data_IF_759160676112
#
_entry.id   IF_759160676112
#
_cell.length_a   1.000
_cell.length_b   1.000
_cell.length_c   1.000
_cell.angle_alpha   90.00
_cell.angle_beta   90.00
_cell.angle_gamma   90.00
#
_symmetry.space_group_name_H-M   'P 1'
#
loop_
_entity.id
_entity.type
_entity.pdbx_description
1 polymer ?
#
# COMPACT_ATOMS: atom_id res chain seq x y z
N UNK A 1 -15.36 -7.60 -15.73
CA UNK A 1 -16.76 -7.37 -17.21
C UNK A 1 -17.30 -8.88 -17.05
N UNK A 2 -16.71 -9.95 -16.83
CA UNK A 2 -17.83 -10.68 -17.16
C UNK A 2 -18.92 -11.03 -15.59
N UNK A 3 -19.15 -10.34 -14.30
CA UNK A 3 -19.38 -10.44 -13.14
C UNK A 3 -20.06 -9.53 -13.74
N UNK A 4 -20.20 -8.15 -14.40
CA UNK A 4 -21.10 -7.14 -14.40
C UNK A 4 -22.06 -7.26 -15.49
N UNK A 5 -21.72 -8.11 -16.63
CA UNK A 5 -22.27 -8.77 -17.74
C UNK A 5 -23.67 -10.14 -17.35
N UNK A 6 -23.01 -10.70 -16.52
CA UNK A 6 -24.13 -11.73 -15.63
C UNK A 6 -25.29 -10.88 -14.66
N UNK A 7 -24.48 -9.79 -14.46
CA UNK A 7 -25.68 -9.37 -13.71
C UNK A 7 -26.84 -8.31 -14.21
N UNK A 8 -26.11 -7.83 -15.53
CA UNK A 8 -26.66 -6.39 -16.32
C UNK A 8 -26.81 -6.97 -17.76
N UNK A 9 -26.83 -7.57 -18.04
CA UNK A 9 -27.25 -8.30 -19.29
C UNK A 9 -26.28 -7.44 -20.16
N UNK A 10 -25.26 -6.75 -20.13
CA UNK A 10 -24.17 -6.09 -20.67
C UNK A 10 -23.03 -5.82 -20.27
N UNK A 11 -21.88 -6.00 -20.84
CA UNK A 11 -20.88 -5.28 -20.72
C UNK A 11 -20.24 -3.65 -20.23
N UNK A 12 -19.75 -3.37 -18.92
CA UNK A 12 -19.65 -1.71 -19.02
C UNK A 12 -18.35 -1.70 -20.25
N UNK A 13 -18.46 -0.03 -20.61
CA UNK A 13 -17.58 0.24 -21.56
C UNK A 13 -16.00 0.36 -20.53
N UNK A 14 -15.27 -0.01 -21.07
CA UNK A 14 -13.55 0.29 -21.04
C UNK A 14 -13.04 1.17 -20.92
N UNK A 15 -12.14 1.87 -19.79
CA UNK A 15 -11.58 3.57 -20.22
C UNK A 15 -10.32 2.68 -19.21
N UNK A 16 -9.43 2.76 -19.95
CA UNK A 16 -8.07 3.07 -19.37
C UNK A 16 -6.81 2.95 -20.34
N UNK A 17 -5.51 3.54 -19.89
CA UNK A 17 -4.17 3.98 -20.65
C UNK A 17 -4.01 3.11 -21.92
N UNK A 18 -4.31 1.72 -21.60
CA UNK A 18 -3.89 0.67 -22.20
C UNK A 18 -4.88 0.60 -23.75
N UNK A 19 -6.01 1.17 -23.87
CA UNK A 19 -7.08 1.22 -24.76
C UNK A 19 -6.68 1.77 -26.02
N UNK A 20 -6.81 0.81 -27.10
CA UNK A 20 -5.94 1.72 -28.63
C UNK A 20 -6.59 3.22 -28.62
N UNK A 21 -6.21 4.03 -29.10
CA UNK A 21 -6.42 5.58 -29.47
C UNK A 21 -8.04 5.70 -30.12
N UNK A 22 -8.19 4.73 -30.86
CA UNK A 22 -9.08 4.94 -31.58
C UNK A 22 -10.48 4.25 -31.12
N UNK A 23 -10.27 3.09 -30.29
CA UNK A 23 -11.13 2.67 -29.06
C UNK A 23 -11.91 3.52 -27.85
N UNK A 24 -10.60 4.39 -27.60
CA UNK A 24 -10.56 5.48 -26.94
C UNK A 24 -11.69 6.61 -27.21
N UNK A 25 -11.52 7.01 -28.30
CA UNK A 25 -12.10 8.28 -29.09
C UNK A 25 -13.72 7.79 -29.32
N UNK A 26 -13.75 6.26 -29.59
CA UNK A 26 -15.30 5.94 -30.03
C UNK A 26 -15.65 5.55 -28.56
N UNK A 27 -15.79 5.05 -27.32
CA UNK A 27 -16.48 5.44 -25.82
C UNK A 27 -16.10 6.77 -25.46
N UNK A 28 -15.64 7.53 -25.63
CA UNK A 28 -15.71 8.71 -25.16
C UNK A 28 -17.00 9.54 -26.07
N UNK A 29 -16.91 9.31 -27.60
CA UNK A 29 -18.16 9.87 -28.33
C UNK A 29 -19.21 8.92 -27.68
N UNK A 30 -19.23 8.17 -27.77
CA UNK A 30 -20.65 7.38 -27.62
C UNK A 30 -21.39 7.98 -25.98
N UNK A 31 -20.38 8.19 -24.76
CA UNK A 31 -20.55 8.77 -23.76
C UNK A 31 -20.97 10.23 -23.72
N UNK A 32 -20.48 10.97 -24.69
CA UNK A 32 -20.88 12.32 -24.67
C UNK A 32 -22.64 12.23 -25.74
N UNK A 33 -22.30 11.16 -26.34
CA UNK A 33 -23.67 10.99 -27.09
C UNK A 33 -25.22 10.16 -26.04
N UNK A 34 -24.36 9.73 -25.01
CA UNK A 34 -25.42 9.12 -24.46
C UNK A 34 -25.58 7.38 -24.73
N UNK A 35 -24.81 6.92 -25.36
CA UNK A 35 -24.92 5.20 -26.32
C UNK A 35 -24.22 4.29 -24.93
N UNK A 36 -23.50 4.92 -24.04
CA UNK A 36 -23.10 4.29 -23.29
C UNK A 36 -23.36 4.99 -21.75
N UNK A 37 -23.88 3.98 -21.12
CA UNK A 37 -25.12 4.22 -20.44
C UNK A 37 -23.85 3.70 -18.59
N UNK A 38 -22.90 3.08 -18.64
CA UNK A 38 -21.53 2.87 -17.69
C UNK A 38 -20.37 2.79 -18.35
N UNK A 39 -19.84 3.05 -17.58
CA UNK A 39 -17.90 3.01 -17.55
C UNK A 39 -16.95 2.60 -17.01
N UNK A 40 -16.51 1.39 -16.34
CA UNK A 40 -15.88 0.83 -15.96
C UNK A 40 -14.76 1.13 -16.41
N UNK A 41 -13.84 1.97 -15.53
CA UNK A 41 -12.50 2.71 -15.86
C UNK A 41 -11.15 3.00 -14.63
N UNK A 42 -9.91 3.49 -15.14
CA UNK A 42 -9.37 4.01 -14.54
C UNK A 42 -9.47 5.64 -13.73
N UNK A 43 -8.79 5.98 -12.97
CA UNK A 43 -8.52 7.77 -12.65
C UNK A 43 -9.26 8.30 -13.56
N UNK A 44 -8.64 8.38 -14.56
CA UNK A 44 -9.35 9.22 -15.73
C UNK A 44 -10.88 8.93 -16.73
N UNK A 45 -11.30 8.10 -16.08
CA UNK A 45 -12.54 7.76 -16.41
C UNK A 45 -13.11 9.61 -16.01
N UNK A 46 -13.11 9.79 -14.84
CA UNK A 46 -13.77 10.89 -14.02
C UNK A 46 -14.00 12.30 -15.09
N UNK A 47 -13.24 12.21 -16.12
CA UNK A 47 -13.47 13.27 -16.93
C UNK A 47 -14.39 12.96 -17.85
N UNK A 48 -14.73 11.82 -18.47
CA UNK A 48 -15.66 11.08 -19.31
C UNK A 48 -16.97 12.55 -19.39
N UNK A 49 -17.11 12.55 -20.72
CA UNK A 49 -18.24 13.85 -20.87
C UNK A 49 -19.79 13.35 -20.94
N UNK A 50 -20.17 12.61 -19.73
CA UNK A 50 -21.92 12.06 -19.48
C UNK A 50 -22.78 13.19 -19.50
N UNK A 51 -23.35 12.43 -20.35
CA UNK A 51 -25.02 13.49 -20.62
C UNK A 51 -25.51 13.64 -19.07
N UNK A 52 -25.71 12.92 -18.76
CA UNK A 52 -26.98 12.06 -17.35
C UNK A 52 -26.14 11.33 -16.35
N UNK A 53 -25.33 11.94 -15.70
CA UNK A 53 -24.06 11.51 -15.02
C UNK A 53 -25.11 11.26 -13.50
N UNK A 54 -25.59 9.93 -13.08
CA UNK A 54 -26.49 9.55 -12.09
C UNK A 54 -25.69 9.21 -10.59
N UNK A 55 -24.44 8.49 -10.63
CA UNK A 55 -23.98 7.97 -9.71
C UNK A 55 -22.34 7.48 -10.41
N UNK A 56 -21.37 8.22 -9.39
CA UNK A 56 -19.80 7.55 -9.45
C UNK A 56 -19.60 6.52 -8.31
N UNK A 57 -19.12 5.45 -8.58
CA UNK A 57 -18.91 4.18 -7.72
C UNK A 57 -16.82 4.78 -7.47
N UNK A 58 -16.38 4.89 -6.67
CA UNK A 58 -15.24 5.10 -6.23
C UNK A 58 -14.60 3.72 -5.44
N UNK A 59 -13.89 2.13 -6.28
CA UNK A 59 -13.72 1.10 -5.86
C UNK A 59 -12.45 0.99 -4.65
N UNK A 60 -11.73 0.63 -3.62
CA UNK A 60 -10.56 0.97 -3.34
C UNK A 60 -10.25 2.18 -2.92
N UNK A 61 -11.22 2.98 -2.28
CA UNK A 61 -10.62 4.90 -2.75
C UNK A 61 -9.63 4.97 -2.02
N UNK A 62 -8.84 4.27 -1.19
CA UNK A 62 -8.05 4.16 -0.35
C UNK A 62 -6.65 4.22 -1.31
N UNK A 63 -6.85 3.68 -2.70
CA UNK A 63 -5.58 3.31 -3.38
C UNK A 63 -4.87 4.47 -3.98
N UNK A 64 -3.61 4.68 -3.80
CA UNK A 64 -2.66 5.48 -4.57
C UNK A 64 -2.89 5.73 -5.63
N UNK A 65 -2.98 5.28 -6.58
CA UNK A 65 -3.36 5.27 -7.94
C UNK A 65 -4.71 5.87 -8.05
N UNK A 66 -4.99 6.24 -7.50
CA UNK A 66 -6.37 7.35 -7.74
C UNK A 66 -5.49 9.15 -7.65
N UNK A 67 -4.34 9.16 -7.22
CA UNK A 67 -3.38 10.20 -7.41
C UNK A 67 -2.73 10.30 -8.09
N UNK A 68 -2.97 11.43 -9.36
CA UNK A 68 -1.61 11.82 -10.46
C UNK A 68 -0.78 13.39 -9.65
N UNK A 69 0.37 12.71 -10.18
CA UNK A 69 1.55 13.53 -9.64
C UNK A 69 2.23 14.19 -11.18
N UNK A 70 2.25 13.39 -12.28
CA UNK A 70 2.43 14.20 -13.46
C UNK A 70 2.12 14.91 -14.15
N UNK A 71 1.94 16.02 -15.15
CA UNK A 71 1.42 17.33 -15.33
C UNK A 71 0.72 18.14 -14.79
N UNK A 72 -0.62 17.18 -14.32
CA UNK A 72 -1.71 17.79 -13.79
C UNK A 72 -1.92 17.20 -12.43
N UNK A 73 -2.04 17.90 -11.09
CA UNK A 73 -1.57 17.24 -10.16
C UNK A 73 -3.59 17.07 -9.41
N UNK A 74 -4.11 15.60 -9.56
CA UNK A 74 -5.23 15.80 -8.91
C UNK A 74 -5.60 14.73 -8.25
N UNK A 75 -6.42 14.17 -7.30
CA UNK A 75 -6.86 12.86 -6.87
C UNK A 75 -8.04 12.82 -7.16
N UNK A 76 -8.57 11.32 -7.70
CA UNK A 76 -9.65 11.37 -8.56
C UNK A 76 -10.79 10.94 -7.41
N UNK A 77 -10.48 10.42 -6.37
CA UNK A 77 -11.46 10.23 -5.15
C UNK A 77 -12.01 11.58 -4.87
N UNK A 78 -11.12 12.53 -4.89
CA UNK A 78 -11.96 13.94 -3.95
C UNK A 78 -12.47 14.50 -5.19
N UNK A 79 -12.12 14.80 -6.28
CA UNK A 79 -12.68 14.85 -7.79
C UNK A 79 -13.95 14.24 -7.79
N UNK A 80 -13.98 13.38 -7.61
CA UNK A 80 -15.40 12.46 -8.37
C UNK A 80 -15.96 13.10 -6.60
N UNK A 81 -15.58 13.15 -5.51
CA UNK A 81 -16.49 13.43 -4.70
C UNK A 81 -16.85 15.14 -4.87
N UNK A 82 -16.19 16.36 -5.61
CA UNK A 82 -16.52 17.36 -6.07
C UNK A 82 -17.41 17.78 -7.52
N UNK A 83 -17.01 16.36 -7.97
CA UNK A 83 -18.26 16.27 -9.35
C UNK A 83 -19.63 15.82 -9.03
N UNK A 84 -19.45 15.05 -8.15
CA UNK A 84 -20.74 14.62 -7.58
C UNK A 84 -21.53 15.66 -6.76
N UNK A 85 -21.24 16.34 -5.96
CA UNK A 85 -21.38 18.01 -5.22
C UNK A 85 -22.05 18.88 -6.34
N UNK A 86 -20.94 18.77 -7.35
CA UNK A 86 -21.77 20.08 -8.21
C UNK A 86 -22.71 19.42 -9.40
N UNK A 87 -22.38 18.07 -9.44
CA UNK A 87 -23.38 17.23 -10.38
C UNK A 87 -24.71 17.05 -9.56
N UNK A 88 -24.97 17.49 -8.40
CA UNK A 88 -26.14 17.08 -7.93
C UNK A 88 -26.25 15.16 -7.83
N UNK A 89 -25.46 14.75 -7.64
CA UNK A 89 -25.76 13.04 -7.76
C UNK A 89 -24.48 12.37 -7.07
N UNK A 90 -24.72 10.96 -6.09
CA UNK A 90 -24.36 10.44 -5.43
C UNK A 90 -23.06 9.93 -5.73
N UNK A 91 -21.96 9.83 -4.68
CA UNK A 91 -20.79 9.13 -5.06
C UNK A 91 -20.42 7.98 -3.81
N UNK A 92 -20.49 6.88 -4.05
CA UNK A 92 -20.01 5.88 -3.61
C UNK A 92 -18.35 5.73 -3.28
N UNK A 93 -18.25 5.70 -2.22
CA UNK A 93 -16.39 5.27 -1.92
C UNK A 93 -16.17 4.46 -1.36
N UNK A 94 -16.23 3.09 -1.99
CA UNK A 94 -16.30 1.52 -1.38
C UNK A 94 -14.37 1.51 -0.97
N UNK A 95 -14.52 1.10 0.35
CA UNK A 95 -13.28 0.26 0.81
C UNK A 95 -13.08 -0.64 2.15
N UNK A 96 -12.60 -1.75 2.13
CA UNK A 96 -12.31 -2.35 3.27
C UNK A 96 -11.81 -1.69 4.48
N UNK A 97 -10.44 -0.87 3.60
CA UNK A 97 -9.60 -0.37 4.36
C UNK A 97 -9.48 1.53 4.13
N UNK A 98 -10.55 1.81 4.37
CA UNK A 98 -10.58 3.33 4.52
C UNK A 98 -9.66 4.06 4.40
N UNK A 99 -9.28 5.20 3.89
CA UNK A 99 -8.26 6.45 3.66
C UNK A 99 -8.56 7.02 5.42
N UNK A 100 -7.65 7.44 5.73
CA UNK A 100 -7.85 8.66 6.99
C UNK A 100 -9.00 9.94 6.64
N UNK A 101 -8.45 10.05 5.11
CA UNK A 101 -9.58 11.52 4.85
C UNK A 101 -10.43 11.05 4.99
N UNK A 102 -11.08 10.02 4.35
CA UNK A 102 -12.84 9.38 4.06
C UNK A 102 -13.28 9.23 5.62
N UNK A 103 -12.40 8.91 6.30
CA UNK A 103 -12.96 8.27 7.83
C UNK A 103 -13.42 9.51 8.49
N UNK A 104 -12.56 10.67 8.64
CA UNK A 104 -12.29 11.70 9.18
C UNK A 104 -13.68 12.31 8.65
N UNK A 105 -14.35 12.21 7.24
CA UNK A 105 -15.22 12.99 7.04
C UNK A 105 -16.40 12.48 7.26
N UNK A 106 -16.43 11.24 7.43
CA UNK A 106 -17.87 10.36 7.86
C UNK A 106 -17.89 10.23 9.37
N UNK A 107 -16.70 10.23 10.41
CA UNK A 107 -16.78 11.04 11.72
C UNK A 107 -17.23 12.37 12.34
N UNK A 108 -17.11 13.31 10.76
CA UNK A 108 -17.42 14.72 11.03
C UNK A 108 -18.97 14.79 10.10
N UNK A 109 -19.70 13.55 9.71
CA UNK A 109 -20.88 13.84 9.36
C UNK A 109 -20.98 14.63 8.17
N UNK A 110 -20.12 14.52 7.49
CA UNK A 110 -19.26 15.22 5.82
C UNK A 110 -20.44 14.28 5.19
N UNK A 111 -19.86 12.60 5.15
CA UNK A 111 -19.76 11.46 4.35
C UNK A 111 -21.01 10.45 6.04
N UNK A 112 -22.20 10.24 4.79
CA UNK A 112 -22.31 8.60 5.39
C UNK A 112 -21.63 7.64 5.28
N UNK A 113 -22.18 6.58 6.73
CA UNK A 113 -20.93 5.45 6.58
C UNK A 113 -22.38 4.36 6.75
N UNK A 114 -22.45 3.35 5.44
CA UNK A 114 -22.83 1.91 5.58
C UNK A 114 -21.21 1.14 5.86
N UNK A 115 -21.42 0.17 6.91
CA UNK A 115 -20.74 -1.00 7.07
C UNK A 115 -21.16 -1.91 6.63
N UNK A 116 -20.51 -2.53 6.23
CA UNK A 116 -20.91 -4.43 6.04
C UNK A 116 -19.95 -5.24 6.97
N UNK A 117 -20.96 -5.79 8.14
CA UNK A 117 -20.23 -6.50 8.99
C UNK A 117 -20.10 -7.91 8.98
N UNK A 118 -20.53 -8.26 7.89
CA UNK A 118 -20.04 -9.88 7.80
C UNK A 118 -19.20 -9.90 6.26
N UNK A 119 -18.30 -10.84 6.09
CA UNK A 119 -17.47 -11.19 4.90
C UNK A 119 -18.55 -12.11 3.67
N UNK A 120 -18.24 -11.74 2.60
CA UNK A 120 -18.85 -12.59 1.81
C UNK A 120 -18.53 -14.07 1.97
N UNK A 121 -19.20 -15.13 1.68
CA UNK A 121 -19.25 -16.60 1.76
C UNK A 121 -19.14 -16.70 2.96
N UNK A 122 -18.91 -15.83 4.39
CA UNK A 122 -18.40 -16.42 5.14
C UNK A 122 -16.85 -16.67 5.60
N UNK A 123 -16.15 -16.34 4.76
CA UNK A 123 -14.44 -16.75 4.75
C UNK A 123 -13.83 -16.46 6.16
N UNK A 124 -13.22 -17.19 6.23
CA UNK A 124 -12.51 -17.31 8.12
C UNK A 124 -11.38 -16.67 7.66
N UNK A 125 -11.15 -15.60 9.14
CA UNK A 125 -9.71 -15.04 9.31
C UNK A 125 -8.49 -16.11 9.05
N UNK A 126 -7.14 -15.30 8.34
CA UNK A 126 -5.89 -16.25 8.50
C UNK A 126 -5.48 -16.57 10.17
N UNK A 127 -4.85 -17.15 10.25
CA UNK A 127 -4.16 -17.65 11.62
C UNK A 127 -2.71 -16.80 11.51
N UNK A 128 -2.82 -15.24 12.87
CA UNK A 128 -1.71 -14.47 12.54
C UNK A 128 -1.13 -14.70 13.81
N UNK A 129 0.36 -14.62 13.81
CA UNK A 129 1.75 -15.03 14.71
C UNK A 129 2.63 -13.76 14.30
N UNK A 130 3.26 -13.47 15.70
CA UNK A 130 4.19 -12.37 15.45
C UNK A 130 5.59 -13.70 16.10
N UNK A 131 6.57 -13.13 15.69
CA UNK A 131 7.44 -13.80 15.49
C UNK A 131 8.56 -12.70 16.22
N UNK A 132 8.88 -12.73 17.36
CA UNK A 132 9.75 -12.17 17.95
C UNK A 132 11.41 -12.27 17.94
N UNK A 133 11.76 -11.58 16.72
CA UNK A 133 13.17 -11.62 16.33
C UNK A 133 14.56 -11.88 17.47
N UNK A 134 14.13 -11.43 18.22
CA UNK A 134 15.33 -11.32 19.73
C UNK A 134 15.43 -12.39 20.26
N UNK A 135 14.57 -13.46 20.47
CA UNK A 135 13.94 -15.17 20.56
C UNK A 135 14.58 -15.57 19.64
N UNK A 136 14.47 -15.50 18.23
CA UNK A 136 14.55 -16.20 16.95
C UNK A 136 15.44 -15.55 15.85
N UNK A 137 16.34 -15.26 16.22
CA UNK A 137 17.63 -13.88 15.18
C UNK A 137 17.46 -14.72 14.45
N UNK A 138 17.68 -14.05 12.83
CA UNK A 138 18.27 -14.20 11.73
C UNK A 138 19.81 -14.65 12.03
N UNK A 139 20.33 -16.11 11.20
CA UNK A 139 21.42 -15.90 11.33
C UNK A 139 22.41 -15.24 10.90
N UNK A 140 23.90 -15.31 11.29
CA UNK A 140 24.94 -14.04 11.39
C UNK A 140 24.58 -13.83 9.33
N UNK A 141 24.46 -12.47 9.72
CA UNK A 141 24.20 -11.62 7.92
C UNK A 141 22.67 -11.66 7.29
N UNK A 142 22.12 -11.90 7.56
CA UNK A 142 20.92 -12.68 7.14
C UNK A 142 19.33 -11.80 7.84
N UNK A 143 18.54 -11.67 7.43
CA UNK A 143 16.98 -11.25 7.88
C UNK A 143 16.16 -12.15 8.56
N UNK A 144 15.95 -13.29 7.61
CA UNK A 144 14.86 -14.21 7.78
C UNK A 144 15.25 -15.01 9.36
N UNK A 145 14.10 -14.59 9.85
CA UNK A 145 14.21 -15.99 10.88
C UNK A 145 14.07 -17.24 10.56
N UNK A 146 14.73 -18.07 11.18
CA UNK A 146 14.33 -19.58 11.43
C UNK A 146 13.26 -19.82 11.34
N UNK A 147 12.30 -19.42 12.43
CA UNK A 147 11.25 -19.34 11.57
C UNK A 147 10.31 -19.58 10.99
N UNK A 148 10.42 -18.59 10.31
CA UNK A 148 9.94 -17.63 9.32
C UNK A 148 10.56 -18.97 7.99
N UNK A 149 11.65 -19.19 8.06
CA UNK A 149 12.13 -20.15 6.81
C UNK A 149 11.40 -21.40 7.12
N UNK A 150 11.10 -21.99 8.50
CA UNK A 150 10.47 -23.54 8.47
C UNK A 150 8.80 -23.09 8.20
N UNK A 151 8.22 -22.42 8.35
CA UNK A 151 7.57 -22.08 7.60
C UNK A 151 7.31 -21.91 6.30
N UNK A 152 8.12 -21.09 5.64
CA UNK A 152 8.01 -21.02 4.47
C UNK A 152 8.26 -22.36 3.60
N UNK A 153 8.95 -23.05 4.32
CA UNK A 153 9.80 -24.78 3.71
C UNK A 153 8.13 -25.54 3.69
N UNK A 154 7.77 -25.54 4.78
CA UNK A 154 6.41 -26.48 4.86
C UNK A 154 4.94 -25.87 3.93
N UNK A 155 5.25 -24.69 3.63
CA UNK A 155 4.22 -23.97 2.26
C UNK A 155 4.77 -24.52 0.96
N UNK A 156 5.98 -24.64 0.88
CA UNK A 156 6.71 -24.96 -0.45
C UNK A 156 6.18 -26.75 -0.14
N UNK A 157 6.32 -27.81 0.73
CA UNK A 157 6.15 -28.78 0.55
C UNK A 157 4.90 -29.03 0.00
N UNK A 158 4.34 -28.50 0.59
CA UNK A 158 2.34 -28.56 0.47
C UNK A 158 2.22 -27.91 -1.08
N UNK A 159 3.45 -27.35 -2.13
CA UNK A 159 2.97 -26.91 -3.33
C UNK A 159 2.11 -25.60 -3.50
N UNK A 160 1.89 -24.86 -2.01
CA UNK A 160 1.68 -23.77 -2.03
C UNK A 160 2.75 -22.62 -2.33
N UNK A 161 2.13 -21.59 -2.57
CA UNK A 161 2.84 -20.33 -2.57
C UNK A 161 3.09 -19.43 -1.26
N UNK A 162 4.63 -18.69 -0.80
CA UNK A 162 4.82 -17.53 0.09
C UNK A 162 4.72 -16.81 -0.33
N UNK A 163 4.08 -14.97 -0.16
CA UNK A 163 4.85 -13.97 -0.63
C UNK A 163 4.85 -13.21 0.82
N UNK A 164 6.12 -12.70 0.55
CA UNK A 164 6.99 -11.58 1.28
C UNK A 164 7.18 -10.19 0.82
N UNK A 165 5.90 -9.67 2.15
CA UNK A 165 5.89 -8.25 2.11
C UNK A 165 6.93 -7.25 2.37
N UNK A 166 7.66 -6.27 1.63
CA UNK A 166 8.70 -5.49 2.10
C UNK A 166 8.52 -4.06 1.83
N UNK A 167 8.63 -3.79 2.97
CA UNK A 167 9.01 -1.78 2.75
C UNK A 167 9.43 -1.51 1.57
N UNK A 168 9.42 -0.35 0.81
CA UNK A 168 9.22 0.14 -0.65
C UNK A 168 10.64 0.23 -0.68
N UNK A 169 11.70 0.65 -1.64
CA UNK A 169 12.91 0.77 -2.00
C UNK A 169 13.18 2.27 -1.16
N UNK A 170 13.55 2.41 -1.01
CA UNK A 170 14.75 4.08 -0.49
C UNK A 170 13.69 4.06 0.85
N UNK A 171 13.52 3.87 1.41
CA UNK A 171 13.17 4.40 2.92
C UNK A 171 14.28 4.08 3.49
N UNK A 172 14.42 5.15 4.93
CA UNK A 172 15.75 5.78 5.29
C UNK A 172 15.92 4.52 6.43
N UNK A 173 16.91 3.73 6.47
CA UNK A 173 16.92 2.53 7.39
C UNK A 173 17.12 3.32 8.61
N UNK A 174 16.13 2.85 9.59
CA UNK A 174 16.43 3.32 11.01
C UNK A 174 17.16 2.57 12.12
N UNK A 175 18.06 2.99 12.46
CA UNK A 175 18.97 2.25 13.55
C UNK A 175 18.17 1.62 14.62
N UNK A 176 18.39 0.40 14.79
CA UNK A 176 18.04 -0.34 15.97
C UNK A 176 19.17 -0.94 16.63
N UNK A 177 19.20 -1.57 17.84
CA UNK A 177 20.04 -2.66 18.77
C UNK A 177 19.22 -3.89 18.74
N UNK A 178 19.86 -4.81 18.00
CA UNK A 178 19.43 -6.08 17.51
C UNK A 178 18.95 -7.00 19.34
N UNK A 179 19.86 -6.49 20.39
CA UNK A 179 19.67 -7.01 21.92
C UNK A 179 18.39 -6.83 22.35
N UNK A 180 18.24 -5.02 22.76
CA UNK A 180 17.07 -5.20 23.76
C UNK A 180 16.35 -4.18 22.45
N UNK A 181 16.18 -3.74 21.34
CA UNK A 181 14.98 -3.43 20.08
C UNK A 181 14.91 -1.33 20.21
N UNK A 182 16.19 -1.36 20.90
CA UNK A 182 15.94 0.22 21.25
C UNK A 182 16.26 0.69 19.89
N UNK A 183 15.68 1.78 19.92
CA UNK A 183 15.29 2.94 18.91
C UNK A 183 15.33 4.26 18.89
N UNK A 184 16.23 5.01 17.88
CA UNK A 184 17.02 6.33 18.13
C UNK A 184 15.81 7.23 17.90
N UNK A 185 15.12 8.01 18.83
CA UNK A 185 14.08 8.79 18.49
C UNK A 185 14.86 10.29 18.40
N UNK A 186 14.25 11.29 17.95
CA UNK A 186 14.46 12.79 17.69
C UNK A 186 14.55 13.72 19.28
N UNK A 187 15.06 13.69 20.41
CA UNK A 187 14.70 14.72 21.06
C UNK A 187 14.29 16.04 20.92
N UNK A 188 14.02 16.56 19.71
CA UNK A 188 13.17 17.69 19.42
C UNK A 188 11.78 17.78 19.06
N UNK A 189 11.19 16.56 18.15
CA UNK A 189 10.23 16.58 17.44
C UNK A 189 9.79 15.16 17.33
N UNK A 190 9.82 14.17 18.68
CA UNK A 190 9.26 12.58 18.48
C UNK A 190 9.78 12.04 17.35
N UNK A 191 10.36 12.11 16.25
CA UNK A 191 10.71 11.65 14.82
C UNK A 191 11.40 10.30 14.92
N UNK A 192 11.96 9.78 14.45
CA UNK A 192 12.66 8.39 14.54
C UNK A 192 14.03 9.00 13.74
N UNK A 193 15.34 8.83 14.61
CA UNK A 193 16.46 9.35 13.45
C UNK A 193 16.87 8.22 11.92
N UNK A 194 17.20 8.81 11.29
CA UNK A 194 17.81 8.28 10.08
C UNK A 194 19.32 8.14 9.97
N UNK A 195 19.82 6.66 9.75
CA UNK A 195 21.10 6.56 9.39
C UNK A 195 21.59 6.89 8.17
N UNK A 196 22.53 7.94 8.29
CA UNK A 196 23.60 8.90 6.92
C UNK A 196 24.59 8.04 7.19
N UNK A 197 24.84 6.63 6.57
CA UNK A 197 25.91 5.78 6.65
C UNK A 197 27.54 6.73 6.16
N UNK A 198 27.29 7.17 5.11
CA UNK A 198 28.46 8.02 4.53
C UNK A 198 28.68 9.25 5.63
N UNK A 199 27.97 9.61 6.39
CA UNK A 199 28.44 10.65 7.37
C UNK A 199 28.52 10.36 8.81
N UNK A 200 28.41 9.27 8.94
CA UNK A 200 28.30 8.37 10.25
C UNK A 200 27.31 8.89 11.35
N UNK A 201 26.14 9.94 10.82
CA UNK A 201 25.25 10.59 11.51
C UNK A 201 23.77 9.90 11.42
N UNK A 202 23.05 10.15 12.61
CA UNK A 202 21.54 9.93 12.81
C UNK A 202 20.96 11.08 12.23
N UNK A 203 20.03 11.53 11.57
CA UNK A 203 19.47 12.84 11.62
C UNK A 203 18.18 12.70 11.16
N UNK A 204 17.46 13.71 11.72
CA UNK A 204 16.06 13.89 11.57
C UNK A 204 15.52 14.76 10.26
N UNK A 205 15.38 13.88 9.99
CA UNK A 205 14.25 14.79 8.44
C UNK A 205 13.46 15.63 8.57
N UNK A 206 12.46 15.58 9.98
CA UNK A 206 11.45 16.56 10.12
C UNK A 206 12.23 17.67 10.73
N UNK A 207 13.13 17.78 11.74
CA UNK A 207 13.52 19.11 12.21
C UNK A 207 15.40 19.33 12.30
N UNK A 208 15.92 18.42 11.61
CA UNK A 208 17.05 18.49 10.87
C UNK A 208 18.11 18.60 11.87
N UNK A 209 17.74 18.05 13.25
CA UNK A 209 18.81 17.44 14.44
C UNK A 209 19.15 16.06 13.46
N UNK A 210 20.97 16.55 14.19
CA UNK A 210 21.71 15.35 13.84
C UNK A 210 22.61 15.10 15.07
N UNK A 211 22.89 13.78 15.42
CA UNK A 211 24.18 13.34 16.07
C UNK A 211 24.63 12.31 15.88
N UNK A 212 25.75 11.64 15.87
CA UNK A 212 26.99 10.93 15.52
C UNK A 212 26.18 9.61 16.15
N UNK A 213 26.14 8.43 15.20
CA UNK A 213 26.00 7.01 15.83
C UNK A 213 26.97 6.57 16.71
N UNK A 214 26.00 6.51 17.87
CA UNK A 214 27.42 5.60 19.05
C UNK A 214 28.07 4.36 18.41
N UNK A 215 28.87 4.03 19.66
CA UNK A 215 29.55 2.44 19.14
C UNK A 215 28.72 1.59 20.05
N UNK A 216 28.34 2.54 21.07
CA UNK A 216 27.26 1.11 21.90
C UNK A 216 25.45 1.60 21.88
N UNK A 217 25.12 0.61 22.26
CA UNK A 217 23.67 0.88 22.61
C UNK A 217 23.25 1.91 23.91
N UNK A 218 22.85 2.80 23.73
CA UNK A 218 22.59 3.70 25.12
C UNK A 218 21.81 3.27 25.97
N UNK A 219 20.92 2.64 25.67
CA UNK A 219 19.91 1.57 26.59
C UNK A 219 20.42 0.45 27.22
N UNK A 220 20.99 -0.60 26.41
CA UNK A 220 21.85 -2.08 27.07
C UNK A 220 23.02 -2.04 26.81
N UNK A 221 24.15 -0.75 26.49
CA UNK A 221 25.56 -1.28 26.50
C UNK A 221 26.10 -1.95 25.80
N UNK A 222 25.34 -2.39 25.12
CA UNK A 222 26.27 -3.88 24.16
C UNK A 222 26.99 -2.73 23.03
N UNK A 223 28.25 -3.53 22.32
CA UNK A 223 29.07 -2.94 21.22
C UNK A 223 28.32 -3.55 19.94
N UNK A 224 29.16 -3.12 18.90
CA UNK A 224 28.77 -3.59 17.18
C UNK A 224 27.57 -4.51 17.07
N UNK A 225 26.35 -4.39 18.49
CA UNK A 225 24.64 -4.51 18.00
C UNK A 225 23.74 -3.77 17.40
N UNK A 226 24.27 -2.53 16.90
CA UNK A 226 23.67 -1.34 16.09
C UNK A 226 23.49 -1.70 14.45
N UNK A 227 22.60 -1.51 14.09
CA UNK A 227 21.97 -2.17 12.62
C UNK A 227 21.01 -1.37 12.04
N UNK A 228 21.08 -1.08 10.72
CA UNK A 228 20.00 -0.61 10.01
C UNK A 228 18.92 -1.53 10.18
N UNK A 229 17.60 -1.15 9.82
CA UNK A 229 16.35 -1.83 10.13
C UNK A 229 16.28 -1.55 8.32
N UNK A 230 15.31 -2.88 7.79
CA UNK A 230 15.07 -2.73 6.32
C UNK A 230 16.14 -3.28 5.47
N UNK A 231 15.92 -4.73 5.29
CA UNK A 231 16.89 -4.67 4.44
C UNK A 231 16.08 -4.38 2.60
N UNK A 232 16.91 -4.21 1.62
CA UNK A 232 16.02 -3.96 0.59
C UNK A 232 15.70 -5.07 -0.13
N UNK A 233 15.09 -5.18 -0.87
CA UNK A 233 14.54 -6.11 -1.68
C UNK A 233 15.34 -7.71 -2.07
N UNK A 234 16.31 -6.58 -2.89
CA UNK A 234 17.29 -7.54 -3.52
C UNK A 234 18.07 -8.36 -2.43
N UNK A 235 18.42 -7.93 -1.16
CA UNK A 235 18.56 -8.81 -0.27
C UNK A 235 18.34 -10.13 0.18
N UNK A 236 16.59 -9.45 0.63
CA UNK A 236 15.65 -10.57 1.39
C UNK A 236 15.89 -11.81 -0.24
N UNK A 237 15.26 -11.06 -1.72
CA UNK A 237 15.37 -12.07 -2.77
C UNK A 237 17.19 -13.38 -3.00
N UNK A 238 18.13 -12.32 -2.43
CA UNK A 238 19.02 -13.33 -2.70
C UNK A 238 19.09 -14.58 -1.21
N UNK A 239 18.58 -13.93 -0.24
CA UNK A 239 18.81 -14.59 1.30
C UNK A 239 17.64 -15.71 1.06
N UNK A 240 16.20 -15.71 0.26
CA UNK A 240 15.42 -16.26 -0.11
C UNK A 240 16.57 -17.46 -1.04
N UNK A 241 16.52 -17.37 -2.43
CA UNK A 241 17.40 -17.90 -3.41
C UNK A 241 18.57 -19.10 -2.23
N UNK A 242 18.86 -18.38 -1.85
CA UNK A 242 20.57 -19.07 -1.14
C UNK A 242 19.71 -20.31 0.02
N UNK A 243 18.43 -19.90 0.31
CA UNK A 243 17.59 -20.87 1.21
C UNK A 243 16.64 -21.80 0.60
N UNK A 244 16.07 -21.51 -0.60
CA UNK A 244 15.00 -22.49 -1.45
C UNK A 244 15.84 -22.21 -2.53
N UNK A 245 16.82 -23.35 -3.30
CA UNK A 245 17.48 -23.04 -4.43
C UNK A 245 16.34 -23.89 -5.49
N UNK A 246 15.96 -24.35 -5.35
CA UNK A 246 15.02 -25.71 -5.88
C UNK A 246 13.43 -24.32 -6.50
N UNK A 247 13.00 -24.00 -5.79
CA UNK A 247 11.37 -22.57 -5.53
C UNK A 247 12.32 -21.76 -6.74
N UNK A 248 10.98 -21.39 -7.04
CA UNK A 248 10.49 -20.63 -8.10
C UNK A 248 10.71 -19.60 -7.62
N UNK A 249 11.43 -18.61 -7.30
CA UNK A 249 11.74 -16.97 -6.76
C UNK A 249 11.40 -16.20 -7.41
#
# INVERSE_FOLDING_TARGET
>A
LERFQDRFGAKPAEWHSDLPPRMRERVWRQVAEGGVRVVAGARSALFLPFKELGLIVVDEEHDPAYKQEDRVFYNARDMAVVRGHIGGFPVVLASATPSVESRVNASQGRYDRAVLSSRFAEAALPDLKSIDMRRSPPARGGFLSPVLLEQMQRTLERKEQSLLFLNRRGYAPLTLCRVCGHRFGCPVCSAWLVEHRFRGQLVCHHCGHNERRPEACPECGTLDHLVACGPGVERIAEEVVAHFPDART
#
